data_IF_397528861013
#
_entry.id   IF_397528861013
#
_cell.length_a   1.000
_cell.length_b   1.000
_cell.length_c   1.000
_cell.angle_alpha   90.00
_cell.angle_beta   90.00
_cell.angle_gamma   90.00
#
_symmetry.space_group_name_H-M   'P 1'
#
loop_
_entity.id
_entity.type
_entity.pdbx_description
1 polymer ?
#
# COMPACT_ATOMS: atom_id res chain seq x y z
N UNK A 1 36.26 -32.20 -19.13
CA UNK A 1 35.74 -31.58 -17.86
C UNK A 1 35.42 -30.21 -17.65
N UNK A 2 36.65 -29.68 -17.62
CA UNK A 2 36.65 -27.82 -17.23
C UNK A 2 35.52 -27.23 -18.60
N UNK A 3 35.98 -27.30 -19.57
CA UNK A 3 35.32 -26.42 -20.73
C UNK A 3 34.06 -26.80 -20.74
N UNK A 4 33.21 -28.05 -20.29
CA UNK A 4 31.69 -28.17 -19.92
C UNK A 4 31.16 -27.43 -19.00
N UNK A 5 32.05 -27.71 -17.71
CA UNK A 5 31.70 -26.90 -16.15
C UNK A 5 31.84 -25.13 -16.99
N UNK A 6 32.66 -25.23 -17.41
CA UNK A 6 32.51 -23.27 -17.87
C UNK A 6 31.29 -22.92 -18.92
N UNK A 7 30.94 -23.66 -19.86
CA UNK A 7 29.83 -23.79 -20.63
C UNK A 7 28.97 -23.44 -19.84
N UNK A 8 28.48 -24.61 -18.93
CA UNK A 8 27.05 -24.92 -17.89
C UNK A 8 27.25 -23.43 -16.89
N UNK A 9 28.44 -23.20 -16.61
CA UNK A 9 27.94 -21.79 -15.37
C UNK A 9 28.00 -20.46 -16.40
N UNK A 10 28.71 -20.03 -17.31
CA UNK A 10 27.94 -18.85 -18.43
C UNK A 10 26.34 -19.18 -19.32
N UNK A 11 26.09 -20.54 -19.11
CA UNK A 11 24.48 -20.85 -19.87
C UNK A 11 23.75 -19.98 -18.99
N UNK A 12 23.93 -20.77 -17.54
CA UNK A 12 23.16 -20.21 -16.06
C UNK A 12 23.08 -18.68 -16.05
N UNK A 13 24.33 -18.30 -16.02
CA UNK A 13 24.41 -16.33 -15.83
C UNK A 13 23.75 -15.88 -17.23
N UNK A 14 23.79 -16.17 -18.32
CA UNK A 14 22.88 -15.59 -19.53
C UNK A 14 21.30 -16.09 -19.04
N UNK A 15 20.69 -16.86 -19.13
CA UNK A 15 19.27 -17.59 -18.60
C UNK A 15 19.03 -16.30 -16.80
N UNK A 16 20.26 -16.58 -16.06
CA UNK A 16 19.62 -15.61 -14.92
C UNK A 16 19.64 -14.31 -15.27
N UNK A 17 20.46 -13.38 -16.19
CA UNK A 17 20.35 -12.08 -16.62
C UNK A 17 19.08 -11.91 -17.51
N UNK A 18 18.83 -13.05 -18.21
CA UNK A 18 17.11 -13.45 -19.16
C UNK A 18 16.48 -12.84 -18.26
N UNK A 19 16.25 -13.79 -17.01
CA UNK A 19 15.13 -13.39 -16.30
C UNK A 19 14.90 -12.35 -15.68
N UNK A 20 15.69 -12.00 -15.40
CA UNK A 20 16.04 -10.33 -14.53
C UNK A 20 15.87 -9.27 -15.28
N UNK A 21 16.30 -8.86 -16.44
CA UNK A 21 15.79 -8.31 -17.83
C UNK A 21 14.79 -8.24 -18.10
N UNK A 22 13.92 -9.72 -18.18
CA UNK A 22 12.25 -9.70 -18.55
C UNK A 22 11.37 -8.98 -17.41
N UNK A 23 11.74 -9.59 -16.45
CA UNK A 23 11.22 -8.97 -14.73
C UNK A 23 11.07 -7.17 -15.06
N UNK A 24 12.17 -6.70 -15.24
CA UNK A 24 12.51 -5.37 -14.91
C UNK A 24 12.15 -4.63 -16.50
N UNK A 25 11.61 -5.36 -17.50
CA UNK A 25 11.39 -4.78 -18.84
C UNK A 25 9.98 -5.41 -19.16
N UNK A 26 9.37 -5.95 -18.46
CA UNK A 26 7.78 -6.51 -18.47
C UNK A 26 7.16 -6.07 -17.89
N UNK A 27 7.59 -6.29 -16.51
CA UNK A 27 6.49 -5.67 -15.02
C UNK A 27 6.43 -4.49 -14.95
N UNK A 28 5.61 -3.87 -14.34
CA UNK A 28 6.01 -2.29 -14.29
C UNK A 28 5.94 -2.04 -12.53
N UNK A 29 6.55 -1.00 -12.04
CA UNK A 29 5.98 -0.44 -10.66
C UNK A 29 4.73 0.14 -10.07
N UNK A 30 4.40 -0.50 -9.03
CA UNK A 30 3.41 0.22 -7.59
C UNK A 30 3.77 0.84 -6.83
N UNK A 31 3.81 2.06 -6.67
CA UNK A 31 3.99 2.89 -5.44
C UNK A 31 2.57 3.25 -4.99
N UNK A 32 2.28 2.60 -3.72
CA UNK A 32 0.78 3.14 -3.41
C UNK A 32 1.34 4.22 -1.96
N UNK A 33 1.17 5.54 -2.08
CA UNK A 33 1.14 6.15 -0.63
C UNK A 33 -0.32 6.73 -0.39
N UNK A 34 -0.07 7.03 1.34
CA UNK A 34 -1.28 7.95 1.92
C UNK A 34 -1.19 9.28 1.89
N UNK A 35 -2.67 10.02 2.25
CA UNK A 35 -2.30 11.56 2.90
C UNK A 35 -3.65 11.43 3.72
N UNK A 36 -4.28 12.78 3.79
CA UNK A 36 -5.31 13.02 4.97
C UNK A 36 -5.42 14.26 4.67
N UNK A 37 -6.71 14.56 5.27
CA UNK A 37 -7.33 15.88 5.07
C UNK A 37 -7.20 16.54 6.62
N UNK A 38 -7.09 17.70 6.93
CA UNK A 38 -6.71 18.34 8.14
C UNK A 38 -7.95 17.80 9.24
N UNK A 39 -7.45 17.48 10.46
CA UNK A 39 -8.35 16.77 10.88
C UNK A 39 -8.25 17.41 12.61
N UNK A 40 -9.06 17.04 13.90
CA UNK A 40 -9.11 17.66 14.99
C UNK A 40 -7.98 17.15 16.13
N UNK A 41 -7.06 16.59 15.75
CA UNK A 41 -5.68 15.44 15.89
C UNK A 41 -4.13 16.28 15.88
N UNK A 42 -3.61 16.72 17.04
CA UNK A 42 -2.11 16.86 16.71
C UNK A 42 -1.11 15.89 16.26
N UNK A 43 -1.45 14.33 16.47
CA UNK A 43 -0.91 13.30 15.83
C UNK A 43 -1.43 11.90 15.57
N UNK A 44 -1.72 11.75 14.64
CA UNK A 44 -2.50 9.94 14.18
C UNK A 44 -1.70 8.80 13.51
N UNK A 45 -1.37 7.95 14.30
CA UNK A 45 -0.23 7.21 14.33
C UNK A 45 -1.18 5.83 13.89
N UNK A 46 -0.47 5.58 12.43
CA UNK A 46 -1.69 4.26 12.10
C UNK A 46 -0.62 3.23 11.46
N UNK A 47 -0.73 2.05 12.09
CA UNK A 47 0.49 1.27 11.72
C UNK A 47 -0.50 0.03 10.28
N UNK A 48 0.12 -0.40 9.78
CA UNK A 48 -0.20 -0.63 8.34
C UNK A 48 0.48 -2.29 8.13
N UNK A 49 0.16 -3.21 8.14
CA UNK A 49 0.47 -4.32 7.92
C UNK A 49 0.54 -4.85 6.33
N UNK A 50 -0.18 -4.72 6.30
CA UNK A 50 -0.26 -5.81 4.16
C UNK A 50 -0.96 -4.39 3.64
N UNK A 51 -0.75 -4.11 2.49
CA UNK A 51 -1.66 -3.58 1.60
C UNK A 51 -1.30 -4.47 0.00
N UNK A 52 -2.31 -4.27 -0.85
CA UNK A 52 -3.20 -5.26 -1.36
C UNK A 52 -3.77 -5.23 -3.00
N UNK A 53 -3.75 -5.10 -4.18
CA UNK A 53 -4.16 -4.83 -5.07
C UNK A 53 -5.17 -6.24 -6.08
N UNK A 54 -6.03 -5.74 -6.54
CA UNK A 54 -6.84 -6.96 -7.15
C UNK A 54 -6.61 -6.82 -8.64
N UNK A 55 -6.41 -7.62 -9.61
CA UNK A 55 -6.31 -7.78 -10.89
C UNK A 55 -7.88 -7.55 -11.72
N UNK A 56 -8.51 -6.79 -12.60
CA UNK A 56 -9.68 -6.74 -13.49
C UNK A 56 -9.66 -8.09 -13.79
N UNK A 57 -11.18 -8.29 -13.97
CA UNK A 57 -11.64 -9.78 -14.22
C UNK A 57 -11.56 -11.23 -13.68
N UNK A 58 -10.57 -11.13 -12.49
CA UNK A 58 -10.39 -12.16 -11.58
C UNK A 58 -11.38 -12.56 -10.60
N UNK A 59 -11.32 -13.35 -10.46
CA UNK A 59 -12.59 -13.40 -8.96
C UNK A 59 -11.22 -13.41 -7.54
N UNK A 60 -12.58 -12.99 -6.35
CA UNK A 60 -11.94 -12.60 -5.01
C UNK A 60 -11.41 -13.68 -4.63
N UNK A 61 -11.13 -14.90 -5.18
CA UNK A 61 -10.51 -15.78 -4.83
C UNK A 61 -8.66 -15.88 -5.29
N UNK A 62 -8.69 -15.15 -6.31
CA UNK A 62 -7.44 -14.99 -7.14
C UNK A 62 -6.84 -13.36 -7.27
N UNK A 63 -6.17 -13.01 -7.74
CA UNK A 63 -5.91 -11.93 -8.36
C UNK A 63 -5.66 -10.89 -7.97
N UNK A 64 -5.23 -11.15 -6.60
CA UNK A 64 -4.55 -10.46 -5.49
C UNK A 64 -3.21 -10.63 -5.53
N UNK A 65 -2.13 -9.45 -5.26
CA UNK A 65 -1.22 -9.03 -5.18
C UNK A 65 -1.09 -8.01 -4.01
N UNK A 66 0.06 -9.03 -3.07
CA UNK A 66 0.30 -8.22 -1.99
C UNK A 66 1.79 -7.29 -2.36
N UNK A 67 1.84 -5.93 -2.19
CA UNK A 67 2.68 -5.09 -2.25
C UNK A 67 3.71 -5.16 -0.45
N UNK A 68 4.93 -5.03 -0.73
CA UNK A 68 5.82 -5.25 0.55
C UNK A 68 5.60 -3.50 0.98
N UNK A 69 5.47 -3.89 2.37
CA UNK A 69 4.87 -2.44 2.74
C UNK A 69 6.46 -1.41 3.49
N UNK A 70 6.45 -0.44 3.19
CA UNK A 70 8.31 0.03 3.02
C UNK A 70 8.14 0.74 4.58
N UNK A 71 6.67 1.56 4.64
CA UNK A 71 6.75 2.51 6.21
C UNK A 71 5.28 1.63 7.38
N UNK A 72 5.47 1.04 8.09
CA UNK A 72 4.75 -0.03 8.93
C UNK A 72 4.02 0.96 9.44
N UNK A 73 4.17 2.24 10.26
CA UNK A 73 3.79 3.39 10.82
C UNK A 73 4.05 4.78 10.33
N UNK A 74 2.31 5.24 10.30
CA UNK A 74 2.59 6.58 9.57
C UNK A 74 1.50 7.92 10.27
N UNK A 75 2.21 8.54 10.42
CA UNK A 75 1.54 9.60 11.30
C UNK A 75 0.73 10.54 10.29
N UNK A 76 -0.89 10.14 9.73
CA UNK A 76 -1.50 10.35 9.01
C UNK A 76 -2.39 11.65 9.29
N UNK A 77 -2.25 12.27 10.66
CA UNK A 77 -2.60 13.52 10.67
C UNK A 77 -1.31 14.82 10.46
N UNK A 78 -0.05 14.65 10.22
CA UNK A 78 1.11 15.20 9.32
C UNK A 78 0.65 15.42 8.18
N UNK A 79 0.02 14.84 7.13
CA UNK A 79 0.05 14.43 5.77
C UNK A 79 -0.90 15.50 5.17
N UNK A 80 -1.34 16.43 5.21
CA UNK A 80 -1.78 17.24 4.62
C UNK A 80 -1.24 18.31 3.71
N UNK A 81 -2.05 17.82 2.51
CA UNK A 81 -1.59 18.26 0.85
C UNK A 81 -0.50 17.59 0.92
N UNK A 82 0.22 16.56 1.59
CA UNK A 82 1.11 15.76 0.95
C UNK A 82 0.83 14.22 1.11
N UNK A 83 2.00 13.49 0.45
CA UNK A 83 1.69 12.10 1.10
C UNK A 83 3.25 11.46 1.12
N UNK A 84 2.82 10.20 1.65
CA UNK A 84 3.93 9.53 1.99
C UNK A 84 3.90 7.95 1.53
N UNK A 85 5.38 7.26 1.58
CA UNK A 85 5.06 6.11 0.67
C UNK A 85 4.66 4.73 1.87
N UNK A 86 3.45 4.13 1.21
CA UNK A 86 3.21 3.70 2.52
C UNK A 86 3.73 1.99 1.59
N UNK A 87 3.77 1.20 0.91
CA UNK A 87 4.41 0.17 0.02
C UNK A 87 4.69 -0.05 -1.47
N UNK A 88 5.58 -0.51 -2.03
CA UNK A 88 5.81 -0.50 -3.05
C UNK A 88 5.85 -1.86 -3.28
N UNK A 89 5.45 -2.64 -4.78
CA UNK A 89 5.65 -3.63 -5.89
C UNK A 89 6.32 -3.69 -7.10
N UNK A 90 7.17 -5.01 -7.23
CA UNK A 90 6.71 -4.90 -9.18
C UNK A 90 5.84 -6.30 -8.88
N UNK A 91 4.50 -5.25 -10.76
CA UNK A 91 3.28 -5.89 -10.69
C UNK A 91 3.30 -6.34 -11.97
N UNK A 92 2.17 -7.13 -12.27
CA UNK A 92 2.17 -7.85 -13.58
C UNK A 92 1.21 -6.07 -14.34
N UNK A 93 1.89 -5.84 -15.83
CA UNK A 93 0.93 -5.00 -16.35
C UNK A 93 -0.35 -5.69 -16.44
N UNK A 94 -1.60 -4.27 -16.44
CA UNK A 94 -2.34 -4.73 -16.75
C UNK A 94 -3.55 -3.46 -15.71
N UNK A 95 -5.00 -3.84 -16.05
CA UNK A 95 -5.87 -3.12 -14.88
C UNK A 95 -6.53 -3.86 -14.10
N UNK A 96 -6.32 -3.29 -13.32
CA UNK A 96 -6.43 -3.40 -11.51
C UNK A 96 -7.99 -2.51 -11.35
N UNK A 97 -8.65 -3.25 -10.27
CA UNK A 97 -10.01 -2.59 -9.92
C UNK A 97 -10.53 -2.31 -8.40
N UNK A 98 -8.64 -2.87 -7.49
CA UNK A 98 -9.56 -2.59 -6.13
C UNK A 98 -7.69 -2.75 -5.36
N UNK A 99 -8.12 -1.79 -4.53
CA UNK A 99 -7.02 -1.81 -3.61
C UNK A 99 -7.49 -1.82 -1.82
N UNK A 100 -6.40 -2.83 -1.49
CA UNK A 100 -6.50 -3.09 0.36
C UNK A 100 -6.05 -2.41 0.82
N UNK A 101 -5.79 -2.07 2.12
CA UNK A 101 -4.96 -2.03 3.44
C UNK A 101 -5.44 -2.49 4.55
N UNK A 102 -4.18 -2.88 5.21
CA UNK A 102 -4.46 -3.72 6.79
C UNK A 102 -4.26 -3.07 7.82
N UNK A 103 -5.11 -1.94 8.82
CA UNK A 103 -4.47 -1.82 9.90
C UNK A 103 -4.69 -2.32 11.37
N UNK A 104 -3.26 -2.74 11.86
CA UNK A 104 -3.44 -3.52 12.96
C UNK A 104 -3.57 -2.48 14.64
N UNK A 105 -3.27 -1.40 14.14
CA UNK A 105 -3.07 -0.30 15.83
C UNK A 105 -3.28 0.32 14.76
N UNK A 106 -3.93 1.93 16.08
CA UNK A 106 -3.86 2.85 15.70
C UNK A 106 -3.79 3.77 16.98
N UNK A 107 -2.79 5.21 17.39
CA UNK A 107 -3.00 5.77 18.27
C UNK A 107 -3.04 7.28 17.64
N UNK A 108 -3.60 7.54 18.74
CA UNK A 108 -4.13 9.68 18.52
C UNK A 108 -3.57 10.40 19.49
N UNK A 109 -3.20 11.52 19.19
CA UNK A 109 -2.56 12.61 20.51
C UNK A 109 -3.19 13.98 19.98
N UNK A 110 -4.26 14.32 21.16
CA UNK A 110 -5.07 15.25 20.75
C UNK A 110 -4.58 16.78 21.23
N UNK A 111 -4.63 17.76 20.49
CA UNK A 111 -4.34 18.97 20.77
C UNK A 111 -4.47 19.33 22.20
N UNK A 112 -4.69 18.80 23.35
CA UNK A 112 -4.26 19.50 24.43
C UNK A 112 -3.07 18.39 25.20
N UNK A 113 -2.61 17.38 24.32
CA UNK A 113 -1.71 16.61 24.55
C UNK A 113 -1.91 14.83 25.21
N UNK A 114 -2.81 15.15 25.21
CA UNK A 114 -3.56 13.76 25.42
C UNK A 114 -3.17 12.53 24.59
N UNK A 115 -3.08 11.29 25.08
CA UNK A 115 -2.52 10.46 24.19
C UNK A 115 -4.06 9.86 24.35
N UNK A 116 -4.13 9.01 23.34
CA UNK A 116 -5.16 8.27 23.01
C UNK A 116 -4.78 6.94 22.69
N UNK A 117 -5.12 5.72 22.65
CA UNK A 117 -5.34 4.21 22.03
C UNK A 117 -6.53 4.06 21.64
N UNK A 118 -6.45 3.68 20.35
CA UNK A 118 -7.67 3.31 19.07
C UNK A 118 -7.94 2.12 19.16
N UNK A 119 -8.94 1.80 19.65
CA UNK A 119 -10.06 0.22 19.47
C UNK A 119 -9.96 0.36 17.88
N UNK A 120 -9.44 -0.55 17.14
CA UNK A 120 -9.32 -0.94 15.95
C UNK A 120 -9.96 -2.03 15.68
N UNK A 121 -11.44 -2.24 15.70
CA UNK A 121 -12.81 -3.41 15.67
C UNK A 121 -12.22 -4.10 14.08
N UNK A 122 -12.13 -3.22 13.10
CA UNK A 122 -11.84 -3.95 11.67
C UNK A 122 -10.54 -2.45 10.79
N UNK A 123 -9.33 -3.10 10.92
CA UNK A 123 -8.51 -3.17 10.23
C UNK A 123 -8.21 -3.18 9.14
N UNK A 124 -9.68 -3.91 8.24
CA UNK A 124 -9.31 -4.10 6.47
C UNK A 124 -10.32 -3.41 6.11
N UNK A 125 -9.66 -2.05 5.00
CA UNK A 125 -9.92 -1.34 4.22
C UNK A 125 -10.32 -1.48 2.78
N UNK A 126 -11.29 -1.46 1.87
CA UNK A 126 -11.14 -1.76 0.93
C UNK A 126 -11.49 0.15 0.16
N UNK A 127 -11.17 0.15 -1.28
CA UNK A 127 -11.58 0.77 -2.11
C UNK A 127 -11.86 -0.10 -3.24
N UNK A 128 -12.84 0.82 -4.30
CA UNK A 128 -13.11 0.23 -5.78
C UNK A 128 -12.48 1.22 -6.30
N UNK A 129 -11.51 1.10 -7.50
CA UNK A 129 -10.97 2.03 -8.07
C UNK A 129 -9.91 1.73 -8.91
N UNK A 130 -10.44 1.90 -10.57
CA UNK A 130 -9.39 1.52 -11.53
C UNK A 130 -8.47 1.90 -11.76
N UNK A 131 -7.57 1.30 -12.10
CA UNK A 131 -6.54 1.77 -12.29
C UNK A 131 -5.54 1.28 -13.48
N UNK A 132 -4.39 1.67 -13.89
CA UNK A 132 -3.68 0.58 -15.08
C UNK A 132 -2.42 0.43 -14.77
N UNK A 133 -1.57 -0.26 -14.56
CA UNK A 133 -0.08 -0.62 -14.26
C UNK A 133 0.66 -1.31 -15.86
N UNK A 134 1.64 -0.27 -16.46
CA UNK A 134 2.05 -0.26 -17.89
C UNK A 134 3.39 -1.01 -17.74
N UNK A 135 4.03 -1.34 -18.72
CA UNK A 135 5.48 -2.69 -18.76
C UNK A 135 6.02 -0.95 -18.39
N UNK A 136 7.37 -1.45 -17.69
CA UNK A 136 8.55 -0.69 -17.55
C UNK A 136 8.38 0.56 -16.54
N UNK A 137 7.17 0.85 -16.59
CA UNK A 137 6.72 2.00 -15.97
C UNK A 137 6.59 2.27 -14.38
N UNK A 138 6.12 3.45 -13.34
CA UNK A 138 6.00 3.17 -12.29
C UNK A 138 4.74 3.91 -12.95
N UNK A 139 3.12 3.16 -11.90
CA UNK A 139 2.46 4.19 -11.67
C UNK A 139 2.14 4.17 -9.70
N UNK A 140 1.17 5.40 -9.62
CA UNK A 140 1.42 5.87 -8.09
C UNK A 140 0.17 5.93 -7.96
N UNK A 141 -0.40 5.66 -7.08
CA UNK A 141 -1.94 5.57 -6.12
C UNK A 141 -1.19 6.47 -5.12
N UNK A 142 -2.42 7.60 -4.67
CA UNK A 142 -2.41 7.71 -3.26
C UNK A 142 -3.55 7.83 -2.98
N UNK A 143 -3.93 6.82 -1.75
CA UNK A 143 -4.72 6.91 -0.85
C UNK A 143 -5.35 7.99 -0.08
N UNK A 144 -6.28 8.71 -0.11
CA UNK A 144 -6.74 9.56 0.91
C UNK A 144 -7.59 8.95 1.85
N UNK A 145 -6.98 8.82 3.44
CA UNK A 145 -7.27 8.27 4.16
C UNK A 145 -8.10 9.01 5.35
N UNK A 146 -9.43 9.19 5.21
CA UNK A 146 -10.18 10.57 6.02
C UNK A 146 -10.46 10.47 7.74
N UNK A 147 -9.53 10.89 8.22
CA UNK A 147 -9.40 10.67 9.63
C UNK A 147 -10.93 11.20 10.59
N UNK A 148 -11.43 12.23 9.89
CA UNK A 148 -12.83 12.70 10.30
C UNK A 148 -13.60 11.87 10.52
N UNK A 149 -13.53 10.78 9.33
CA UNK A 149 -14.82 9.80 9.47
C UNK A 149 -14.40 8.35 10.04
N UNK A 150 -12.78 8.05 10.03
CA UNK A 150 -12.32 6.91 10.57
C UNK A 150 -11.98 7.05 11.93
N UNK A 151 -11.92 7.96 12.91
CA UNK A 151 -12.14 8.15 14.37
C UNK A 151 -13.42 8.70 14.98
N UNK A 152 -14.53 7.69 15.57
CA UNK A 152 -15.60 7.90 16.35
C UNK A 152 -15.34 7.61 17.85
N UNK A 153 -15.69 8.63 18.37
CA UNK A 153 -16.00 8.63 19.99
C UNK A 153 -16.93 7.64 20.14
N UNK A 154 -16.64 6.48 21.00
CA UNK A 154 -17.41 5.13 21.68
C UNK A 154 -17.08 5.51 23.31
N UNK A 155 -18.39 5.48 23.69
CA UNK A 155 -18.96 5.44 25.15
C UNK A 155 -17.35 6.27 26.10
N UNK A 156 -16.39 5.99 26.63
CA UNK A 156 -15.21 5.90 27.11
C UNK A 156 -14.25 5.86 26.91
N UNK A 157 -13.99 5.55 25.26
CA UNK A 157 -13.10 5.80 24.47
C UNK A 157 -13.00 6.44 22.90
N UNK A 158 -12.47 5.70 22.55
CA UNK A 158 -12.17 5.90 20.73
C UNK A 158 -11.91 5.09 20.08
N UNK A 159 -12.74 4.59 19.03
CA UNK A 159 -12.17 3.95 17.90
C UNK A 159 -11.84 4.16 16.56
N UNK A 160 -10.76 3.53 15.99
CA UNK A 160 -10.28 3.51 14.34
C UNK A 160 -10.86 2.75 13.62
N UNK A 161 -12.19 3.20 12.45
CA UNK A 161 -12.47 1.96 11.76
C UNK A 161 -11.93 2.91 10.14
N UNK A 162 -10.65 2.55 9.66
CA UNK A 162 -10.09 3.09 8.61
C UNK A 162 -11.46 3.07 7.58
N UNK A 163 -11.74 4.64 6.84
CA UNK A 163 -12.71 5.00 5.78
C UNK A 163 -11.37 5.79 4.58
N UNK A 164 -11.84 5.26 3.39
CA UNK A 164 -11.17 5.71 2.50
C UNK A 164 -11.91 6.98 1.75
N UNK A 165 -11.17 8.21 1.36
CA UNK A 165 -12.02 9.56 1.02
C UNK A 165 -11.91 9.40 -0.54
N UNK A 166 -10.52 9.10 -0.92
CA UNK A 166 -10.37 9.20 -2.47
C UNK A 166 -8.89 8.32 -3.04
N UNK A 167 -9.11 7.74 -3.70
CA UNK A 167 -7.88 6.85 -4.24
C UNK A 167 -7.80 7.71 -6.24
N UNK A 168 -6.47 8.67 -6.19
CA UNK A 168 -5.64 8.86 -7.23
C UNK A 168 -4.51 8.22 -7.78
N UNK A 169 -4.89 8.02 -8.83
CA UNK A 169 -3.68 7.52 -9.76
C UNK A 169 -2.98 8.83 -10.50
N UNK A 170 -1.79 8.02 -10.99
CA UNK A 170 -0.62 9.19 -11.53
C UNK A 170 0.39 8.20 -12.01
#
# INVERSE_FOLDING_TARGET
MRRALIAIALAAVVAIAGVAAYVYLYEGSLDVAVQDDSGAWADVWVTFTQVWVHEAGKSEDVGWHNLTVAQASIDLASLVNVSELLASARVGPGKYTEIRLVVIAATGKMLDGTTVVFSVPSGDVKAVTAFEIRSGATTRLTVDVDLARSIVANGSGWTFTPVIGQVTAA
#
